data_IF_460610725795
#
_entry.id   IF_460610725795
#
_cell.length_a   1.000
_cell.length_b   1.000
_cell.length_c   1.000
_cell.angle_alpha   90.00
_cell.angle_beta   90.00
_cell.angle_gamma   90.00
#
_symmetry.space_group_name_H-M   'P 1'
#
loop_
_entity.id
_entity.type
_entity.pdbx_description
1 polymer ?
#
# COMPACT_ATOMS: atom_id res chain seq x y z
N UNK A 1 -25.82 0.86 -7.32
CA UNK A 1 -25.44 1.47 -5.51
C UNK A 1 -24.15 0.21 -5.49
N UNK A 2 -22.74 0.97 -5.72
CA UNK A 2 -21.97 0.05 -4.83
C UNK A 2 -22.14 0.12 -3.55
N UNK A 3 -22.15 -1.20 -3.27
CA UNK A 3 -21.79 -2.08 -1.78
C UNK A 3 -20.80 -1.04 -1.11
N UNK A 4 -20.62 -1.00 0.50
CA UNK A 4 -19.49 -0.57 0.99
C UNK A 4 -18.87 -1.67 1.00
N UNK A 5 -18.53 -3.23 0.90
CA UNK A 5 -18.28 -4.20 0.05
C UNK A 5 -17.39 -3.95 -0.66
N UNK A 6 -17.99 -3.37 -2.06
CA UNK A 6 -17.37 -3.12 -3.09
C UNK A 6 -15.81 -2.30 -2.91
N UNK A 7 -16.69 -1.30 -2.19
CA UNK A 7 -15.55 -0.27 -1.94
C UNK A 7 -14.07 -0.70 -0.96
N UNK A 8 -14.62 -1.64 -0.11
CA UNK A 8 -13.37 -2.20 0.95
C UNK A 8 -12.38 -3.22 -0.19
N UNK A 9 -13.00 -3.96 -1.09
CA UNK A 9 -12.28 -4.91 -2.14
C UNK A 9 -11.72 -3.79 -2.92
N UNK A 10 -12.03 -2.60 -3.93
CA UNK A 10 -11.20 -1.82 -4.32
C UNK A 10 -9.76 -1.06 -3.66
N UNK A 11 -10.29 -1.15 -2.50
CA UNK A 11 -8.87 -0.32 -1.86
C UNK A 11 -7.93 -1.49 -1.41
N UNK A 12 -8.49 -2.69 -0.97
CA UNK A 12 -7.46 -3.75 -1.02
C UNK A 12 -6.77 -4.38 -2.12
N UNK A 13 -7.51 -4.33 -3.29
CA UNK A 13 -7.26 -4.45 -4.73
C UNK A 13 -5.92 -3.59 -4.92
N UNK A 14 -6.63 -2.04 -4.85
CA UNK A 14 -5.21 -0.96 -5.21
C UNK A 14 -3.71 -0.85 -4.00
N UNK A 15 -4.21 -1.80 -2.58
CA UNK A 15 -3.18 -2.08 -2.15
C UNK A 15 -2.48 -3.31 -1.97
N UNK A 16 -3.03 -4.21 -2.75
CA UNK A 16 -2.02 -5.73 -3.35
C UNK A 16 -1.26 -4.84 -4.70
N UNK A 17 -1.94 -4.21 -5.52
CA UNK A 17 -1.03 -3.98 -6.35
C UNK A 17 0.15 -2.85 -5.94
N UNK A 18 -0.43 -2.23 -5.48
CA UNK A 18 0.62 -1.16 -4.85
C UNK A 18 1.97 -2.23 -3.69
N UNK A 19 1.34 -3.60 -3.38
CA UNK A 19 2.67 -4.67 -2.59
C UNK A 19 3.48 -4.62 -3.76
N UNK A 20 3.05 -5.13 -4.75
CA UNK A 20 3.86 -5.57 -5.84
C UNK A 20 5.13 -4.73 -6.46
N UNK A 21 5.04 -3.34 -6.42
CA UNK A 21 5.67 -2.38 -6.46
C UNK A 21 6.75 -2.47 -5.36
N UNK A 22 6.23 -2.82 -3.98
CA UNK A 22 7.60 -2.93 -2.70
C UNK A 22 8.42 -3.68 -3.02
N UNK A 23 7.82 -5.00 -3.58
CA UNK A 23 8.16 -6.00 -3.61
C UNK A 23 9.45 -5.94 -4.84
N UNK A 24 9.45 -5.36 -5.54
CA UNK A 24 10.10 -5.56 -6.59
C UNK A 24 11.40 -4.40 -6.23
N UNK A 25 10.95 -3.40 -5.34
CA UNK A 25 11.99 -2.38 -4.31
C UNK A 25 12.91 -3.34 -3.29
N UNK A 26 11.97 -4.08 -2.69
CA UNK A 26 13.02 -5.05 -1.88
C UNK A 26 13.84 -5.61 -2.60
N UNK A 27 13.19 -6.29 -3.89
CA UNK A 27 14.30 -7.01 -4.30
C UNK A 27 15.64 -6.10 -4.99
N UNK A 28 15.51 -4.54 -5.85
CA UNK A 28 16.27 -3.80 -6.12
C UNK A 28 17.79 -3.98 -4.92
N UNK A 29 16.44 -3.43 -3.58
CA UNK A 29 17.17 -2.93 -2.02
C UNK A 29 18.43 -3.88 -1.89
N UNK A 30 18.31 -5.52 -2.71
CA UNK A 30 18.41 -6.69 -1.96
C UNK A 30 19.94 -6.31 -3.12
N UNK A 31 19.57 -6.41 -4.11
CA UNK A 31 20.25 -6.42 -5.01
C UNK A 31 21.75 -5.55 -5.24
N UNK A 32 21.69 -4.45 -4.89
CA UNK A 32 22.31 -3.11 -4.69
C UNK A 32 21.94 -1.85 -5.40
N UNK A 33 21.03 -2.41 -6.25
CA UNK A 33 20.59 -0.89 -6.92
C UNK A 33 20.33 0.07 -6.25
N UNK A 34 20.65 1.34 -7.59
CA UNK A 34 20.39 2.45 -6.60
C UNK A 34 18.45 3.17 -6.31
N UNK A 35 17.94 3.38 -5.30
CA UNK A 35 16.66 3.18 -4.86
C UNK A 35 16.50 4.90 -4.26
N UNK A 36 15.17 5.39 -4.57
CA UNK A 36 15.00 6.94 -4.34
C UNK A 36 14.47 6.32 -3.02
N UNK A 37 15.10 6.43 -2.08
CA UNK A 37 14.70 6.55 -0.21
C UNK A 37 13.17 7.36 -0.18
N UNK A 38 13.74 8.73 -0.33
CA UNK A 38 12.73 9.76 -0.23
C UNK A 38 11.05 8.83 -0.88
N UNK A 39 10.98 8.45 -2.04
CA UNK A 39 9.83 8.22 -2.50
C UNK A 39 9.03 6.76 -1.91
N UNK A 40 10.39 5.65 -1.13
CA UNK A 40 9.98 4.55 -0.98
C UNK A 40 8.99 4.93 0.75
N UNK A 41 10.08 5.95 1.46
CA UNK A 41 9.56 6.31 2.36
C UNK A 41 7.99 7.26 2.40
N UNK A 42 7.74 8.36 1.49
CA UNK A 42 6.13 9.00 1.11
C UNK A 42 5.26 7.57 0.96
N UNK A 43 5.52 6.63 -0.21
CA UNK A 43 4.85 5.65 -0.46
C UNK A 43 4.31 4.55 0.70
N UNK A 44 4.95 4.18 1.82
CA UNK A 44 5.18 3.53 2.72
C UNK A 44 4.22 4.60 4.04
N UNK A 45 4.07 5.73 4.40
CA UNK A 45 3.25 6.54 4.91
C UNK A 45 1.87 7.07 4.89
N UNK A 46 1.62 6.95 3.07
CA UNK A 46 0.53 6.94 2.47
C UNK A 46 -0.11 5.34 2.48
N UNK A 47 0.34 4.13 2.88
CA UNK A 47 0.02 2.89 2.75
C UNK A 47 -0.61 2.79 4.17
N UNK A 48 0.40 3.10 5.05
CA UNK A 48 -0.01 3.25 6.48
C UNK A 48 -1.06 4.01 6.61
N UNK A 49 -1.47 5.46 6.32
CA UNK A 49 -2.18 6.23 6.43
C UNK A 49 -3.41 5.46 5.98
N UNK A 50 -3.62 4.86 4.63
CA UNK A 50 -5.23 4.64 3.77
C UNK A 50 -5.24 3.49 4.83
N UNK A 51 -4.43 2.52 4.98
CA UNK A 51 -4.43 1.19 5.83
C UNK A 51 -5.39 1.75 7.11
N UNK A 52 -5.01 2.49 7.84
CA UNK A 52 -5.54 2.82 9.47
C UNK A 52 -6.85 3.18 8.75
N UNK A 53 -7.20 4.60 7.96
CA UNK A 53 -8.27 5.04 7.68
C UNK A 53 -9.50 4.15 7.44
N UNK A 54 -8.82 3.32 6.57
CA UNK A 54 -9.79 1.93 5.96
C UNK A 54 -10.53 0.99 7.18
N UNK A 55 -9.44 1.17 7.66
CA UNK A 55 -9.99 -0.39 8.93
C UNK A 55 -10.41 0.18 10.04
N UNK A 56 -10.75 1.83 10.25
CA UNK A 56 -11.49 2.44 11.06
C UNK A 56 -12.91 1.43 11.60
N UNK A 57 -13.55 1.47 10.69
CA UNK A 57 -14.84 0.89 10.35
C UNK A 57 -14.95 -0.58 11.33
N UNK A 58 -13.85 -1.56 11.48
CA UNK A 58 -13.80 -2.83 11.78
C UNK A 58 -13.19 -2.81 13.13
N UNK A 59 -12.54 -1.60 13.45
CA UNK A 59 -11.77 -2.12 14.87
C UNK A 59 -12.81 -1.36 16.01
N UNK A 60 -13.11 -2.42 16.57
CA UNK A 60 -14.19 -2.51 18.03
C UNK A 60 -13.64 -2.25 19.44
#
# INVERSE_FOLDING_TARGET
MSTRQDEFFAAFQALEARREKHRILMAQILAGEPYDRQALKRDLEVLCKVFLEKAKPFVH
#
